data_IF_030436589684
#
_entry.id   IF_030436589684
#
_cell.length_a   1.000
_cell.length_b   1.000
_cell.length_c   1.000
_cell.angle_alpha   90.00
_cell.angle_beta   90.00
_cell.angle_gamma   90.00
#
_symmetry.space_group_name_H-M   'P 1'
#
loop_
_entity.id
_entity.type
_entity.pdbx_description
1 polymer ?
#
# COMPACT_ATOMS: atom_id res chain seq x y z
N UNK A 1 22.31 13.41 18.15
CA UNK A 1 20.77 13.56 17.51
C UNK A 1 19.74 12.33 17.81
N UNK A 2 19.18 12.42 18.29
CA UNK A 2 17.62 11.59 18.94
C UNK A 2 16.85 10.70 17.82
N UNK A 3 17.45 9.93 17.12
CA UNK A 3 16.34 9.11 16.36
C UNK A 3 15.06 8.89 17.52
N UNK A 4 14.06 9.49 17.31
CA UNK A 4 13.00 9.27 18.39
C UNK A 4 11.84 8.56 17.48
N UNK A 5 12.03 7.35 18.04
CA UNK A 5 11.75 5.77 17.84
C UNK A 5 10.19 5.82 18.52
N UNK A 6 8.97 6.21 17.48
CA UNK A 6 7.53 6.20 17.84
C UNK A 6 7.28 4.66 16.93
N UNK A 7 6.88 3.56 17.33
CA UNK A 7 6.35 2.45 17.38
C UNK A 7 5.02 3.15 16.88
N UNK A 8 4.26 3.33 15.60
CA UNK A 8 2.66 4.03 16.04
C UNK A 8 2.22 2.93 14.77
N UNK A 9 0.83 2.60 15.51
CA UNK A 9 -0.08 1.33 14.47
C UNK A 9 -0.93 2.54 13.58
N UNK A 10 -1.15 2.28 12.70
CA UNK A 10 -1.72 2.81 11.59
C UNK A 10 -2.84 1.51 10.77
N UNK A 11 -3.59 1.96 10.51
CA UNK A 11 -4.28 0.81 9.54
C UNK A 11 -3.87 1.79 8.35
N UNK A 12 -3.80 0.84 6.90
CA UNK A 12 -3.49 1.80 5.39
C UNK A 12 -4.11 3.03 5.66
N UNK A 13 -5.70 2.96 5.51
CA UNK A 13 -6.20 4.34 5.34
C UNK A 13 -6.28 5.60 6.21
N UNK A 14 -5.35 5.20 7.29
CA UNK A 14 -4.93 6.19 8.84
C UNK A 14 -3.56 6.47 7.47
N UNK A 15 -2.74 5.26 7.25
CA UNK A 15 -1.72 6.11 7.09
C UNK A 15 -1.35 7.32 5.71
N UNK A 16 -2.43 6.86 5.31
CA UNK A 16 -2.51 7.62 4.20
C UNK A 16 -3.43 8.96 4.05
N UNK A 17 -4.50 8.82 4.94
CA UNK A 17 -5.42 10.23 4.79
C UNK A 17 -4.72 11.04 6.17
N UNK A 18 -4.44 10.51 7.17
CA UNK A 18 -4.52 11.32 8.49
C UNK A 18 -2.85 11.57 8.60
N UNK A 19 -1.74 11.35 7.89
CA UNK A 19 -0.90 11.60 7.64
C UNK A 19 -0.50 12.49 6.38
N UNK A 20 -1.35 11.87 5.93
CA UNK A 20 -0.83 12.65 4.38
C UNK A 20 0.01 12.22 3.06
N UNK A 21 0.34 11.04 3.48
CA UNK A 21 1.85 10.53 3.05
C UNK A 21 1.49 9.63 1.64
N UNK A 22 2.56 10.74 0.93
CA UNK A 22 3.17 9.88 0.53
C UNK A 22 3.96 8.33 0.09
N UNK A 23 3.70 7.02 -0.45
CA UNK A 23 4.34 5.79 -0.06
C UNK A 23 5.72 5.95 -1.29
N UNK A 24 6.72 6.02 -1.09
CA UNK A 24 7.37 5.96 -2.13
C UNK A 24 8.69 4.58 -1.78
N UNK A 25 8.10 3.78 -3.07
CA UNK A 25 8.86 2.58 -2.84
C UNK A 25 10.88 2.78 -3.10
N UNK A 26 11.33 2.75 -2.22
CA UNK A 26 13.44 3.10 -2.61
C UNK A 26 13.84 2.23 -4.02
N UNK A 27 14.44 2.44 -4.18
CA UNK A 27 16.17 2.06 -5.20
C UNK A 27 15.94 0.20 -4.67
N UNK A 28 16.24 0.03 -3.79
CA UNK A 28 16.70 -1.64 -3.22
C UNK A 28 15.42 -2.17 -2.73
N UNK A 29 14.64 -2.83 -3.56
CA UNK A 29 13.57 -3.72 -3.34
C UNK A 29 13.65 -4.76 -3.98
N UNK A 30 13.14 -5.64 -3.25
CA UNK A 30 13.03 -7.01 -4.21
C UNK A 30 11.86 -6.92 -4.92
N UNK A 31 11.67 -7.43 -6.19
CA UNK A 31 10.47 -7.82 -7.20
C UNK A 31 8.90 -8.48 -6.37
N UNK A 32 8.43 -8.13 -6.62
CA UNK A 32 6.99 -8.63 -6.01
C UNK A 32 6.73 -9.80 -6.33
N UNK A 33 7.23 -11.17 -5.41
CA UNK A 33 6.64 -11.91 -5.47
C UNK A 33 5.41 -12.20 -5.66
N UNK A 34 4.43 -12.18 -4.85
CA UNK A 34 3.16 -12.10 -4.93
C UNK A 34 2.14 -12.44 -6.17
N UNK A 35 2.62 -11.56 -7.03
CA UNK A 35 2.31 -11.43 -8.27
C UNK A 35 2.60 -12.54 -9.17
N UNK A 36 3.53 -13.20 -9.07
CA UNK A 36 3.85 -14.42 -10.19
C UNK A 36 3.14 -15.55 -10.09
N UNK A 37 2.96 -16.12 -11.10
CA UNK A 37 2.47 -17.68 -10.97
C UNK A 37 3.08 -18.93 -9.88
N UNK A 38 3.62 -18.84 -9.93
CA UNK A 38 4.77 -19.38 -9.07
C UNK A 38 4.84 -19.48 -7.81
N UNK A 39 4.04 -18.19 -7.29
CA UNK A 39 4.15 -18.28 -5.80
C UNK A 39 2.84 -18.22 -5.54
N UNK A 40 2.03 -18.97 -6.05
CA UNK A 40 0.57 -19.43 -5.70
C UNK A 40 0.09 -19.20 -4.36
N UNK A 41 1.20 -20.44 -3.37
CA UNK A 41 1.37 -20.33 -1.94
C UNK A 41 0.96 -19.22 -1.19
N UNK A 42 2.55 -18.71 -1.33
CA UNK A 42 2.40 -17.33 -0.81
C UNK A 42 1.21 -16.39 -1.06
N UNK A 43 0.72 -15.98 -2.13
CA UNK A 43 -0.49 -14.89 -2.34
C UNK A 43 -1.66 -15.88 -1.29
N UNK A 44 -2.07 -17.10 -1.27
CA UNK A 44 -2.82 -18.03 -1.29
C UNK A 44 -3.00 -17.62 0.77
N UNK A 45 -1.42 -17.40 1.23
CA UNK A 45 -1.62 -17.65 2.21
C UNK A 45 -1.67 -16.25 3.34
N UNK A 46 -1.26 -14.64 2.10
CA UNK A 46 -1.23 -13.92 2.56
C UNK A 46 -3.14 -13.26 2.39
N UNK A 47 -3.57 -13.55 1.71
CA UNK A 47 -4.90 -13.47 1.13
C UNK A 47 -5.95 -14.10 1.94
N UNK A 48 -5.40 -15.56 2.45
CA UNK A 48 -6.13 -16.02 3.23
C UNK A 48 -6.09 -15.10 4.49
N UNK A 49 -5.18 -15.28 5.13
CA UNK A 49 -4.68 -13.95 6.50
C UNK A 49 -6.17 -12.89 6.24
N UNK A 50 -5.22 -12.48 5.19
CA UNK A 50 -6.53 -10.70 5.10
C UNK A 50 -8.27 -11.37 5.38
N UNK A 51 -8.58 -12.20 4.42
CA UNK A 51 -10.18 -12.99 4.83
C UNK A 51 -10.50 -13.30 5.99
N UNK A 52 -9.61 -14.01 6.69
CA UNK A 52 -10.02 -14.47 7.68
C UNK A 52 -10.19 -13.12 9.11
N UNK A 53 -9.51 -12.06 8.53
CA UNK A 53 -9.19 -11.14 9.48
C UNK A 53 -10.63 -10.36 9.06
N UNK A 54 -11.43 -10.44 8.11
CA UNK A 54 -12.40 -9.69 7.54
C UNK A 54 -13.69 -10.22 8.22
N UNK A 55 -13.38 -11.58 7.85
CA UNK A 55 -14.25 -12.84 8.70
C UNK A 55 -14.95 -12.96 9.81
N UNK A 56 -13.74 -12.86 10.51
CA UNK A 56 -13.74 -12.73 11.94
C UNK A 56 -14.21 -11.57 12.88
N UNK A 57 -14.19 -10.69 11.98
CA UNK A 57 -14.38 -9.27 12.75
C UNK A 57 -13.73 -8.60 13.81
N UNK A 58 -12.60 -9.55 13.90
CA UNK A 58 -11.72 -9.09 15.33
C UNK A 58 -10.82 -7.51 15.44
N UNK A 59 -11.19 -6.90 15.70
CA UNK A 59 -10.53 -5.44 15.53
C UNK A 59 -8.95 -5.59 15.61
N UNK A 60 -8.17 -4.65 15.41
CA UNK A 60 -6.86 -4.47 15.72
C UNK A 60 -5.94 -6.04 15.57
N UNK A 61 -6.21 -6.72 14.36
CA UNK A 61 -5.14 -7.70 14.01
C UNK A 61 -4.33 -7.11 13.36
N UNK A 62 -3.03 -7.18 13.49
CA UNK A 62 -1.40 -6.94 13.19
C UNK A 62 -1.19 -7.30 11.40
N UNK A 63 -0.69 -6.88 10.83
CA UNK A 63 -0.28 -7.17 9.04
C UNK A 63 1.38 -7.21 9.09
N UNK A 64 1.91 -7.79 10.32
CA UNK A 64 2.75 -7.42 10.74
C UNK A 64 3.48 -5.80 10.58
N UNK A 65 5.03 -5.50 10.96
CA UNK A 65 5.41 -4.42 11.02
C UNK A 65 6.12 -3.61 9.52
N UNK A 66 5.68 -2.33 9.42
CA UNK A 66 6.53 -1.91 8.55
C UNK A 66 7.42 -1.03 8.99
N UNK A 67 8.76 -1.05 8.64
CA UNK A 67 10.12 0.54 8.58
C UNK A 67 10.61 1.14 7.82
N UNK A 68 10.31 2.25 8.21
CA UNK A 68 10.80 3.31 7.24
C UNK A 68 11.44 4.25 7.60
N UNK A 69 11.40 5.59 6.83
CA UNK A 69 11.49 7.13 7.23
C UNK A 69 10.66 7.77 6.31
N UNK A 70 10.54 9.09 6.80
CA UNK A 70 9.42 10.16 6.50
C UNK A 70 10.55 11.04 6.33
N UNK A 71 10.21 11.89 4.52
CA UNK A 71 10.98 12.92 4.42
C UNK A 71 10.21 13.90 4.79
N UNK A 72 11.01 15.56 4.85
CA UNK A 72 10.42 16.60 4.64
C UNK A 72 9.24 16.93 4.07
N UNK A 73 9.24 16.47 2.65
CA UNK A 73 7.86 16.39 1.81
C UNK A 73 6.77 15.14 1.96
N UNK A 74 6.89 14.51 3.53
CA UNK A 74 5.58 13.87 3.97
C UNK A 74 5.33 12.50 2.95
N UNK A 75 6.86 12.12 2.46
CA UNK A 75 6.85 11.04 1.61
C UNK A 75 7.70 10.16 2.65
N UNK A 76 6.89 8.60 3.36
CA UNK A 76 7.28 7.61 3.75
C UNK A 76 8.01 6.45 2.91
N UNK A 77 9.11 6.16 3.18
CA UNK A 77 10.27 5.28 2.62
C UNK A 77 10.26 4.54 3.27
N UNK A 78 9.50 2.89 2.75
CA UNK A 78 9.71 2.01 3.56
C UNK A 78 11.31 1.05 3.59
N UNK A 79 11.98 0.60 4.48
CA UNK A 79 13.20 -0.04 4.22
C UNK A 79 12.93 -1.20 4.41
N UNK A 80 11.89 -2.38 4.80
CA UNK A 80 11.08 -3.49 4.33
C UNK A 80 9.39 -3.18 5.01
N UNK A 81 8.83 -4.35 4.36
CA UNK A 81 7.43 -4.10 4.13
C UNK A 81 6.90 -3.81 3.33
N UNK A 82 8.08 -3.07 1.92
CA UNK A 82 7.65 -2.70 0.67
C UNK A 82 6.47 -3.93 -0.10
N UNK A 83 6.33 -5.07 -0.01
CA UNK A 83 5.80 -6.17 -0.95
C UNK A 83 4.15 -5.75 0.05
N UNK A 84 4.07 -5.55 1.25
CA UNK A 84 2.98 -6.14 2.15
C UNK A 84 2.36 -4.54 1.90
N UNK A 85 3.26 -3.43 1.54
CA UNK A 85 2.27 -2.04 1.21
C UNK A 85 1.50 -2.04 -0.37
N UNK A 86 2.84 -2.37 -1.25
CA UNK A 86 2.00 -2.90 -2.63
C UNK A 86 0.80 -3.42 -2.99
N UNK A 87 0.88 -4.49 -1.88
CA UNK A 87 -0.43 -5.29 -1.95
C UNK A 87 -1.92 -4.70 -1.35
N UNK A 88 -1.28 -4.38 -0.09
CA UNK A 88 -2.45 -3.33 0.27
C UNK A 88 -3.00 -2.47 -0.62
N UNK A 89 -2.20 -1.23 -1.32
CA UNK A 89 -2.49 -0.69 -2.06
C UNK A 89 -3.73 -1.23 -3.19
N UNK A 90 -3.20 -2.41 -4.30
CA UNK A 90 -3.68 -3.13 -5.09
C UNK A 90 -5.01 -3.28 -4.43
N UNK A 91 -5.00 -4.11 -3.07
CA UNK A 91 -5.91 -4.14 -2.46
C UNK A 91 -7.29 -3.47 -2.27
N UNK A 92 -6.84 -2.45 -1.87
CA UNK A 92 -8.09 -1.20 -1.52
C UNK A 92 -8.53 -0.85 -3.02
N UNK A 93 -7.14 -0.59 -3.87
CA UNK A 93 -8.06 -0.07 -5.39
C UNK A 93 -9.22 -0.87 -5.66
N UNK A 94 -8.61 -2.02 -5.72
CA UNK A 94 -9.62 -3.04 -6.63
C UNK A 94 -11.05 -3.48 -5.38
N UNK A 95 -10.88 -3.27 -4.10
CA UNK A 95 -11.97 -3.40 -3.42
C UNK A 95 -12.83 -1.74 -3.65
N UNK A 96 -12.11 -0.82 -3.74
CA UNK A 96 -12.90 0.75 -4.13
C UNK A 96 -13.46 0.24 -5.70
N UNK A 97 -12.95 0.13 -6.70
CA UNK A 97 -13.35 -0.37 -7.93
C UNK A 97 -14.71 -1.36 -7.85
N UNK A 98 -14.21 -2.57 -7.15
CA UNK A 98 -15.55 -3.10 -7.04
C UNK A 98 -16.81 -2.59 -6.32
N UNK A 99 -16.65 -1.58 -5.15
CA UNK A 99 -17.80 -1.09 -4.61
C UNK A 99 -17.89 0.02 -5.31
N UNK A 100 -17.51 1.05 -6.73
CA UNK A 100 -17.64 1.66 -7.26
C UNK A 100 -17.56 3.32 -6.20
N UNK A 101 -16.51 2.66 -5.04
CA UNK A 101 -15.78 3.81 -4.50
C UNK A 101 -15.01 4.86 -4.93
N UNK A 102 -15.23 5.51 -6.07
CA UNK A 102 -14.17 6.48 -6.66
C UNK A 102 -13.94 7.72 -5.52
N UNK A 103 -14.79 8.03 -4.43
CA UNK A 103 -14.20 8.91 -3.61
C UNK A 103 -13.29 8.78 -2.90
N UNK A 104 -12.96 7.09 -2.88
CA UNK A 104 -11.52 6.68 -1.90
C UNK A 104 -10.47 6.78 -2.99
N UNK A 105 -10.53 6.25 -3.79
CA UNK A 105 -9.45 6.42 -4.89
C UNK A 105 -9.06 7.77 -5.08
N UNK A 106 -10.03 8.78 -5.09
CA UNK A 106 -9.57 10.51 -5.44
C UNK A 106 -8.97 10.86 -4.08
N UNK A 107 -9.53 10.70 -2.73
CA UNK A 107 -9.11 11.33 -1.52
C UNK A 107 -8.15 10.35 -0.82
N UNK A 108 -8.21 9.13 -1.16
CA UNK A 108 -6.82 8.26 -0.29
C UNK A 108 -5.90 8.04 -1.01
N UNK A 109 -6.21 7.02 -2.18
CA UNK A 109 -5.12 6.72 -3.08
C UNK A 109 -4.58 7.51 -3.69
N UNK A 110 -5.29 8.98 -4.28
CA UNK A 110 -4.70 9.74 -5.00
C UNK A 110 -4.53 11.20 -4.16
N UNK A 111 -3.44 12.07 -4.76
CA UNK A 111 -3.46 13.76 -4.07
C UNK A 111 -2.89 14.23 -5.87
N UNK A 112 -3.44 15.34 -5.67
CA UNK A 112 -3.33 16.42 -6.64
C UNK A 112 -3.50 15.55 -8.03
N UNK A 113 -4.86 14.64 -8.45
CA UNK A 113 -4.70 13.32 -9.64
C UNK A 113 -3.58 12.93 -9.63
N UNK A 114 -2.67 12.34 -8.89
CA UNK A 114 -1.34 11.36 -9.01
C UNK A 114 -1.55 10.33 -7.83
N UNK A 115 -1.06 9.19 -8.51
CA UNK A 115 -1.17 7.99 -6.51
C UNK A 115 -0.39 8.34 -5.57
N UNK A 116 -0.65 8.32 -4.85
CA UNK A 116 0.25 8.21 -3.62
C UNK A 116 1.30 7.22 -3.21
N UNK A 117 1.29 6.25 -4.42
CA UNK A 117 1.77 5.19 -4.39
C UNK A 117 3.00 5.03 -5.31
N UNK A 118 4.19 5.03 -5.39
CA UNK A 118 4.92 5.38 -6.54
C UNK A 118 6.43 4.99 -6.62
N UNK A 119 7.01 4.51 -7.05
CA UNK A 119 8.66 3.89 -6.90
C UNK A 119 9.42 4.76 -7.40
N UNK A 120 10.49 5.18 -6.74
CA UNK A 120 11.82 5.72 -7.23
C UNK A 120 12.52 5.71 -8.43
N UNK A 121 12.65 4.46 -8.97
CA UNK A 121 13.06 3.87 -10.05
C UNK A 121 12.43 3.04 -11.43
N UNK A 122 11.13 2.81 -10.62
CA UNK A 122 10.47 2.20 -11.33
C UNK A 122 9.31 3.15 -12.39
N UNK A 123 9.67 3.36 -13.17
CA UNK A 123 8.88 4.92 -14.00
C UNK A 123 7.41 3.78 -14.00
N UNK A 124 8.09 2.52 -14.67
CA UNK A 124 6.54 1.93 -15.44
C UNK A 124 5.54 1.01 -14.37
N UNK A 125 5.97 1.16 -12.92
CA UNK A 125 5.03 0.69 -12.22
C UNK A 125 4.77 1.96 -11.32
N UNK A 126 5.28 3.07 -11.09
CA UNK A 126 4.66 4.49 -10.77
C UNK A 126 3.20 4.72 -11.91
N UNK A 127 3.52 4.77 -13.32
CA UNK A 127 2.99 4.94 -14.35
C UNK A 127 1.33 3.95 -14.03
N UNK A 128 1.86 2.79 -13.87
CA UNK A 128 0.90 1.58 -13.51
C UNK A 128 -0.06 1.99 -12.37
N UNK A 129 0.46 2.42 -11.32
CA UNK A 129 -0.37 2.67 -10.15
C UNK A 129 -1.47 4.27 -10.56
N UNK A 130 -0.40 4.69 -11.07
CA UNK A 130 -1.10 5.99 -11.57
C UNK A 130 -2.33 5.85 -12.70
N UNK A 131 -1.95 4.40 -13.72
CA UNK A 131 -3.03 3.99 -14.80
C UNK A 131 -4.51 3.42 -13.94
N UNK A 132 -4.09 2.80 -12.61
CA UNK A 132 -4.63 2.23 -12.04
C UNK A 132 -5.98 3.31 -11.30
N UNK A 133 -5.87 4.53 -11.15
CA UNK A 133 -6.64 5.35 -10.45
C UNK A 133 -7.41 5.87 -11.62
N UNK A 134 -7.55 5.74 -13.03
CA UNK A 134 -8.48 6.61 -13.95
C UNK A 134 -9.38 5.35 -14.70
N UNK A 135 -8.51 4.02 -14.87
CA UNK A 135 -9.19 3.14 -15.74
C UNK A 135 -9.95 1.95 -14.62
N UNK A 136 -10.56 1.46 -15.39
CA UNK A 136 -11.69 0.08 -15.22
C UNK A 136 -11.19 -1.36 -14.74
N UNK A 137 -12.04 -1.91 -13.78
CA UNK A 137 -11.57 -3.28 -14.17
C UNK A 137 -12.31 -3.98 -15.11
N UNK A 138 -11.68 -4.60 -16.00
CA UNK A 138 -12.26 -5.51 -16.91
C UNK A 138 -12.83 -6.65 -16.45
#
# INVERSE_FOLDING_TARGET
MALQKTAERYSFNQLLRTNSFNIEIPIIQRDYAQGRDSQRELRSNFLGALYKYLEEDIPHRDLDFVYGYVTEEKSFIPLDGQQRLTTLFLLHWYLAKANNDQQFIENVLSKDGKSKFVYKTRFSSTDFCEALLTNEIN
#
